data_IF_973375730925
#
_entry.id   IF_973375730925
#
_cell.length_a   1.000
_cell.length_b   1.000
_cell.length_c   1.000
_cell.angle_alpha   90.00
_cell.angle_beta   90.00
_cell.angle_gamma   90.00
#
_symmetry.space_group_name_H-M   'P 1'
#
loop_
_entity.id
_entity.type
_entity.pdbx_description
1 polymer ?
#
# COMPACT_ATOMS: atom_id res chain seq x y z
N UNK A 1 -21.33 -15.30 3.80
CA UNK A 1 -21.19 -13.62 4.21
C UNK A 1 -20.19 -13.11 4.12
N UNK A 2 -20.52 -12.00 3.02
CA UNK A 2 -18.82 -11.80 2.49
C UNK A 2 -18.61 -10.47 3.24
N UNK A 3 -17.21 -10.38 3.45
CA UNK A 3 -16.60 -9.71 4.14
C UNK A 3 -16.60 -7.73 3.32
N UNK A 4 -17.16 -6.70 3.94
CA UNK A 4 -16.97 -5.59 2.94
C UNK A 4 -15.37 -5.39 2.36
N UNK A 5 -15.72 -4.56 0.88
CA UNK A 5 -14.19 -4.29 0.92
C UNK A 5 -13.54 -3.00 1.75
N UNK A 6 -13.99 -2.70 2.13
CA UNK A 6 -13.75 -1.63 3.17
C UNK A 6 -12.61 -2.51 4.57
N UNK A 7 -13.28 -3.17 4.93
CA UNK A 7 -13.26 -3.75 5.59
C UNK A 7 -11.42 -4.65 5.42
N UNK A 8 -11.23 -5.46 4.17
CA UNK A 8 -10.47 -6.33 3.88
C UNK A 8 -9.21 -4.78 3.26
N UNK A 9 -9.62 -3.63 2.86
CA UNK A 9 -8.61 -3.23 2.95
C UNK A 9 -8.01 -2.70 4.37
N UNK A 10 -9.07 -2.36 5.05
CA UNK A 10 -9.00 -1.73 7.00
C UNK A 10 -7.60 -2.93 7.26
N UNK A 11 -7.69 -4.25 7.33
CA UNK A 11 -7.12 -5.21 8.09
C UNK A 11 -5.49 -5.03 6.85
N UNK A 12 -5.60 -4.99 5.79
CA UNK A 12 -4.50 -4.96 5.10
C UNK A 12 -3.61 -4.38 5.59
N UNK A 13 -3.90 -2.79 5.81
CA UNK A 13 -3.25 -1.66 6.44
C UNK A 13 -2.48 -2.31 7.68
N UNK A 14 -3.49 -2.70 8.18
CA UNK A 14 -3.16 -2.87 9.69
C UNK A 14 -2.39 -4.50 9.43
N UNK A 15 -2.50 -5.42 8.77
CA UNK A 15 -1.38 -6.74 9.00
C UNK A 15 -0.03 -6.20 8.05
N UNK A 16 -0.16 -4.95 7.37
CA UNK A 16 1.08 -4.31 6.75
C UNK A 16 1.90 -3.63 8.21
N UNK A 17 1.18 -2.83 9.03
CA UNK A 17 1.79 -2.09 9.70
C UNK A 17 2.13 -2.94 10.83
N UNK A 18 1.67 -4.58 11.10
CA UNK A 18 2.23 -5.00 12.34
C UNK A 18 3.19 -5.88 11.53
N UNK A 19 3.51 -6.07 10.59
CA UNK A 19 4.71 -6.40 9.71
C UNK A 19 4.27 -8.40 9.48
N UNK A 20 2.67 -8.24 9.65
CA UNK A 20 1.95 -9.47 9.47
C UNK A 20 2.08 -9.93 7.50
N UNK A 21 3.19 -9.86 7.32
CA UNK A 21 2.88 -10.31 5.53
C UNK A 21 2.05 -11.56 5.16
N UNK A 22 1.78 -12.69 5.92
CA UNK A 22 1.06 -13.57 5.67
C UNK A 22 -0.24 -13.41 5.95
N UNK A 23 -0.81 -12.84 6.74
CA UNK A 23 -2.02 -11.78 7.17
C UNK A 23 -2.65 -11.08 6.13
N UNK A 24 -1.66 -10.23 5.91
CA UNK A 24 -2.01 -9.20 4.31
C UNK A 24 -1.78 -10.41 3.02
N UNK A 25 -0.93 -11.26 2.76
CA UNK A 25 -1.33 -11.97 1.67
C UNK A 25 -2.28 -12.50 1.82
N UNK A 26 -3.17 -13.39 2.70
CA UNK A 26 -3.79 -13.66 2.91
C UNK A 26 -5.32 -13.07 2.69
N UNK A 27 -5.68 -11.91 2.25
CA UNK A 27 -6.38 -11.13 1.74
C UNK A 27 -6.26 -11.06 0.06
N UNK A 28 -5.12 -11.39 -0.25
CA UNK A 28 -4.86 -11.02 -2.10
C UNK A 28 -5.74 -12.06 -2.71
N UNK A 29 -5.27 -11.91 -3.89
CA UNK A 29 -5.70 -13.31 -4.93
C UNK A 29 -4.45 -13.74 -5.27
N UNK A 30 -3.76 -14.92 -5.55
CA UNK A 30 -3.13 -15.15 -6.30
C UNK A 30 -2.15 -14.24 -6.78
N UNK A 31 -2.58 -13.41 -8.08
CA UNK A 31 -2.12 -12.94 -8.66
C UNK A 31 -1.67 -11.51 -8.84
N UNK A 32 -1.99 -11.62 -7.32
CA UNK A 32 -2.39 -9.60 -7.43
C UNK A 32 -0.96 -8.49 -7.83
N UNK A 33 -1.46 -7.75 -8.26
CA UNK A 33 -0.38 -6.89 -9.02
C UNK A 33 -0.27 -5.88 -8.25
N UNK A 34 1.19 -5.12 -7.55
CA UNK A 34 1.42 -4.73 -6.88
C UNK A 34 2.81 -3.28 -7.12
N UNK A 35 2.57 -2.50 -6.85
CA UNK A 35 4.15 -1.67 -7.22
C UNK A 35 4.82 -1.47 -6.25
N UNK A 36 6.00 -1.75 -7.05
CA UNK A 36 7.63 -1.34 -6.15
C UNK A 36 8.08 -0.19 -6.13
N UNK A 37 7.12 0.40 -4.98
CA UNK A 37 7.74 2.31 -4.65
C UNK A 37 9.13 2.59 -4.97
N UNK A 38 9.45 1.47 -3.70
CA UNK A 38 10.61 1.90 -3.37
C UNK A 38 11.91 1.43 -4.40
N UNK A 39 11.58 0.49 -5.35
CA UNK A 39 12.33 0.07 -6.38
C UNK A 39 11.76 0.44 -8.15
N UNK A 40 10.57 0.73 -8.03
CA UNK A 40 10.06 1.25 -9.26
C UNK A 40 9.69 -0.06 -10.46
N UNK A 41 8.66 0.04 -10.85
CA UNK A 41 7.84 -1.28 -11.54
C UNK A 41 7.35 -1.96 -10.96
N UNK A 42 6.58 -2.93 -11.35
CA UNK A 42 5.71 -3.53 -10.86
C UNK A 42 6.14 -5.09 -10.54
N UNK A 43 5.53 -5.76 -9.52
CA UNK A 43 5.23 -7.11 -9.29
C UNK A 43 3.82 -7.74 -9.44
N UNK A 44 3.88 -9.37 -9.54
CA UNK A 44 2.87 -10.03 -9.70
C UNK A 44 3.18 -10.89 -8.51
N UNK A 45 2.36 -11.59 -7.81
CA UNK A 45 1.67 -12.76 -7.05
C UNK A 45 2.50 -12.52 -5.76
N UNK A 46 1.80 -12.92 -4.93
CA UNK A 46 1.92 -13.39 -3.62
C UNK A 46 3.77 -13.78 -3.31
N UNK A 47 4.44 -14.32 -3.94
CA UNK A 47 5.61 -14.39 -3.39
C UNK A 47 6.70 -12.98 -3.70
N UNK A 48 6.02 -12.90 -4.82
CA UNK A 48 7.12 -11.21 -5.31
C UNK A 48 6.86 -10.60 -4.01
N UNK A 49 5.73 -10.06 -4.01
CA UNK A 49 5.23 -9.24 -2.95
C UNK A 49 6.24 -9.38 -1.23
N UNK A 50 6.03 -10.73 -1.08
CA UNK A 50 6.35 -11.39 0.58
C UNK A 50 8.20 -10.98 0.15
N UNK A 51 8.65 -11.28 -0.81
CA UNK A 51 9.93 -11.10 -1.18
C UNK A 51 10.59 -9.39 -1.31
N UNK A 52 9.24 -8.47 -1.58
CA UNK A 52 9.63 -7.33 -1.54
C UNK A 52 9.66 -6.54 -0.26
N UNK A 53 8.45 -6.97 0.66
CA UNK A 53 7.75 -5.97 1.78
C UNK A 53 9.13 -6.62 2.69
N UNK A 54 9.99 -7.93 2.80
CA UNK A 54 11.07 -8.89 3.44
C UNK A 54 11.95 -7.96 3.16
N UNK A 55 12.61 -7.00 1.79
CA UNK A 55 13.60 -6.72 1.55
C UNK A 55 13.54 -4.95 2.10
N UNK A 56 12.06 -4.47 1.82
CA UNK A 56 12.05 -3.08 2.51
C UNK A 56 11.76 -2.83 4.11
N UNK A 57 11.45 -3.82 4.44
CA UNK A 57 11.09 -3.90 6.15
C UNK A 57 12.91 -4.22 6.73
N UNK A 58 13.47 -4.36 5.71
CA UNK A 58 15.09 -4.27 6.64
C UNK A 58 15.92 -3.28 6.09
N UNK A 59 14.86 -2.07 5.30
CA UNK A 59 15.71 -0.73 4.98
C UNK A 59 15.21 0.08 5.21
N UNK A 60 13.61 -0.24 6.12
CA UNK A 60 12.80 1.28 6.55
C UNK A 60 12.00 0.65 7.11
N UNK A 61 11.51 1.87 8.04
CA UNK A 61 10.47 1.06 8.89
C UNK A 61 8.85 1.79 8.65
N UNK A 62 8.42 1.58 7.37
CA UNK A 62 6.94 2.04 7.27
C UNK A 62 5.94 2.09 7.25
N UNK A 63 4.99 3.44 7.82
CA UNK A 63 3.55 2.59 8.53
C UNK A 63 2.76 3.67 7.62
N UNK A 64 1.54 2.96 7.52
CA UNK A 64 0.52 3.54 6.73
C UNK A 64 -0.81 3.73 7.28
N UNK A 65 -1.19 4.41 7.64
CA UNK A 65 -2.88 4.81 7.78
C UNK A 65 -4.14 5.41 7.34
N UNK A 66 -4.57 4.61 6.49
CA UNK A 66 -5.55 5.42 5.75
C UNK A 66 -7.13 6.07 6.20
N UNK A 67 -6.82 7.39 6.18
CA UNK A 67 -7.39 8.32 6.34
C UNK A 67 -9.24 8.30 6.21
N UNK A 68 -9.17 7.93 4.52
CA UNK A 68 -10.38 8.03 4.02
C UNK A 68 -10.21 6.86 2.81
N UNK A 69 -11.47 6.00 2.82
CA UNK A 69 -11.99 4.61 1.96
C UNK A 69 -12.62 4.97 1.16
N UNK A 70 -12.90 5.18 -0.01
CA UNK A 70 -14.08 5.33 -0.77
C UNK A 70 -14.35 4.38 -1.76
N UNK A 71 -15.44 3.92 -1.58
CA UNK A 71 -15.77 2.75 -2.71
C UNK A 71 -16.06 3.44 -3.95
N UNK A 72 -15.60 2.81 -5.19
CA UNK A 72 -16.16 3.62 -6.61
C UNK A 72 -16.89 2.58 -7.44
N UNK A 73 -16.97 1.66 -7.08
CA UNK A 73 -17.47 0.89 -7.86
C UNK A 73 -17.08 -0.32 -8.92
N UNK A 74 -17.34 -0.76 -9.32
CA UNK A 74 -16.87 -2.27 -10.02
C UNK A 74 -15.63 -2.90 -9.32
N UNK A 75 -15.34 -2.53 -8.35
CA UNK A 75 -14.15 -3.32 -7.23
C UNK A 75 -12.94 -1.94 -7.39
N UNK A 76 -13.78 -0.76 -7.29
CA UNK A 76 -12.38 -0.08 -7.01
C UNK A 76 -12.31 0.67 -5.51
N UNK A 77 -11.75 0.49 -5.30
CA UNK A 77 -11.77 1.41 -3.56
C UNK A 77 -10.43 2.41 -3.77
N UNK A 78 -11.02 3.91 -3.74
CA UNK A 78 -9.61 5.29 -3.71
C UNK A 78 -9.45 5.11 -1.83
N UNK A 79 -8.69 4.92 -1.57
CA UNK A 79 -8.06 5.39 0.20
C UNK A 79 -6.59 6.22 -0.12
N UNK A 80 -7.07 7.31 0.57
CA UNK A 80 -6.34 8.03 0.98
C UNK A 80 -5.52 7.95 2.12
N UNK A 81 -3.85 7.71 2.05
CA UNK A 81 -2.92 7.07 2.82
C UNK A 81 -2.46 8.27 3.48
N UNK A 82 -1.92 8.47 5.55
CA UNK A 82 -1.03 9.09 5.74
C UNK A 82 0.52 7.72 5.80
N UNK A 83 1.38 8.20 5.24
CA UNK A 83 2.28 7.49 5.23
C UNK A 83 3.45 8.00 5.58
N UNK A 84 4.07 7.45 6.94
CA UNK A 84 5.15 7.82 7.94
C UNK A 84 6.12 6.72 7.39
N UNK A 85 7.22 6.93 7.16
CA UNK A 85 8.48 6.31 7.04
C UNK A 85 9.39 6.41 7.80
N UNK A 86 10.26 5.59 8.55
CA UNK A 86 11.11 6.36 9.20
C UNK A 86 12.35 4.69 8.90
N UNK A 87 13.41 5.17 9.06
CA UNK A 87 14.75 4.70 9.28
C UNK A 87 14.95 3.78 9.91
N UNK A 88 15.73 2.81 10.06
CA UNK A 88 15.56 1.75 11.00
C UNK A 88 16.52 2.00 12.36
N UNK A 89 17.06 3.83 12.72
CA UNK A 89 17.13 4.28 14.03
C UNK A 89 15.96 5.12 14.86
N UNK A 90 15.33 4.96 13.43
CA UNK A 90 13.41 5.67 14.10
C UNK A 90 13.52 7.31 13.78
N UNK A 91 14.21 7.58 13.10
CA UNK A 91 14.25 8.70 12.36
C UNK A 91 13.30 9.09 11.16
N UNK A 92 12.38 9.86 11.24
CA UNK A 92 11.67 10.12 9.85
C UNK A 92 12.51 10.63 8.34
N UNK A 93 12.20 10.27 7.72
CA UNK A 93 12.91 10.52 6.58
C UNK A 93 11.60 10.73 5.38
N UNK A 94 10.21 10.29 5.82
CA UNK A 94 9.41 10.82 5.04
C UNK A 94 8.24 10.48 5.29
N UNK A 95 7.12 12.03 5.12
CA UNK A 95 5.73 11.60 6.00
C UNK A 95 5.13 12.70 4.99
N UNK A 96 3.64 11.74 4.52
CA UNK A 96 3.43 12.38 3.03
C UNK A 96 1.87 11.65 3.09
N UNK A 97 1.35 11.85 2.42
CA UNK A 97 -0.18 12.00 1.91
C UNK A 97 0.08 11.11 0.32
N UNK A 98 -0.60 9.98 0.20
CA UNK A 98 -0.70 9.39 -0.89
C UNK A 98 -1.83 8.83 -1.02
N UNK A 99 -2.32 8.61 -2.25
CA UNK A 99 -3.65 8.06 -2.67
C UNK A 99 -3.26 6.24 -3.58
N UNK A 100 -3.50 5.23 -2.99
CA UNK A 100 -3.97 4.27 -3.27
C UNK A 100 -4.91 3.69 -3.98
N UNK A 101 -5.16 3.06 -5.18
CA UNK A 101 -6.52 2.87 -5.93
C UNK A 101 -5.95 1.26 -5.75
N UNK A 102 -7.01 0.52 -4.84
CA UNK A 102 -7.20 -1.04 -5.02
C UNK A 102 -8.19 -1.76 -6.17
N UNK A 103 -7.61 -2.62 -6.45
CA UNK A 103 -9.14 -3.10 -7.47
C UNK A 103 -9.21 -4.72 -6.36
N UNK A 104 -10.45 -4.84 -6.25
CA UNK A 104 -11.47 -6.03 -5.67
C UNK A 104 -11.95 -6.76 -5.93
N UNK A 105 -11.89 -8.24 -6.35
CA UNK A 105 -12.12 -9.44 -6.69
C UNK A 105 -12.21 -10.52 -5.89
N UNK A 106 -13.77 -10.94 -5.93
CA UNK A 106 -14.44 -11.90 -4.97
C UNK A 106 -14.19 -11.71 -4.02
N UNK A 107 -13.78 -10.56 -3.38
CA UNK A 107 -13.73 -10.38 -1.88
C UNK A 107 -12.22 -10.56 -1.37
N UNK A 108 -11.23 -10.34 -3.15
CA UNK A 108 -9.83 -10.68 -2.43
C UNK A 108 -9.20 -9.29 -3.26
N UNK A 109 -8.10 -8.58 -2.49
CA UNK A 109 -7.35 -7.81 -3.27
C UNK A 109 -6.79 -8.33 -4.71
N UNK A 110 -6.75 -8.05 -5.67
CA UNK A 110 -6.61 -8.17 -6.85
C UNK A 110 -5.32 -7.26 -7.49
N UNK A 111 -5.28 -5.72 -7.22
CA UNK A 111 -4.12 -5.14 -7.33
C UNK A 111 -4.36 -3.68 -6.59
N UNK A 112 -3.39 -3.21 -6.46
CA UNK A 112 -3.39 -1.93 -5.91
C UNK A 112 -1.97 -0.45 -6.87
N UNK A 113 -2.90 0.43 -6.93
CA UNK A 113 -2.34 1.27 -8.04
C UNK A 113 -1.59 2.64 -7.33
N UNK A 114 -0.92 3.19 -7.62
CA UNK A 114 -1.36 4.36 -7.26
C UNK A 114 -2.11 5.68 -7.65
N UNK A 115 -2.64 6.58 -7.27
CA UNK A 115 -3.40 7.67 -8.05
C UNK A 115 -3.08 8.40 -8.53
N UNK A 116 -3.34 9.30 -9.36
CA UNK A 116 -3.06 10.62 -10.17
C UNK A 116 -4.14 11.29 -9.54
N UNK A 117 -4.11 11.71 -8.27
CA UNK A 117 -4.05 12.65 -7.55
C UNK A 117 -3.44 14.20 -8.13
N UNK A 118 -3.69 15.14 -8.52
CA UNK A 118 -3.03 16.43 -8.91
C UNK A 118 -3.00 16.62 -7.89
N UNK A 119 -2.76 17.14 -6.69
CA UNK A 119 -1.98 17.09 -5.13
C UNK A 119 -1.25 16.59 -4.92
N UNK A 120 -0.97 15.14 -4.91
CA UNK A 120 -0.06 14.19 -5.04
C UNK A 120 1.08 14.84 -6.04
N UNK A 121 0.59 15.01 -7.49
CA UNK A 121 1.51 14.93 -8.86
C UNK A 121 2.10 16.73 -8.26
N UNK A 122 1.83 17.37 -7.54
CA UNK A 122 2.27 18.41 -7.78
C UNK A 122 3.20 18.45 -6.27
N UNK A 123 3.04 17.66 -5.05
CA UNK A 123 4.33 17.16 -3.61
C UNK A 123 4.87 15.85 -3.99
N UNK A 124 4.23 14.97 -5.00
CA UNK A 124 5.39 13.88 -4.76
C UNK A 124 6.83 13.93 -4.55
N UNK A 125 7.09 14.82 -5.34
CA UNK A 125 8.76 15.26 -5.70
C UNK A 125 9.42 15.39 -4.14
N UNK A 126 8.24 16.32 -3.39
CA UNK A 126 9.12 16.77 -1.89
C UNK A 126 8.43 15.45 -0.96
N UNK A 127 7.62 14.68 -1.64
CA UNK A 127 7.27 13.66 -0.11
C UNK A 127 8.46 12.53 -0.47
N UNK A 128 8.90 12.35 -1.76
CA UNK A 128 9.33 10.78 -1.56
C UNK A 128 10.30 11.10 -2.32
N UNK A 129 10.75 11.71 -2.92
CA UNK A 129 11.63 11.63 -3.53
C UNK A 129 12.75 12.08 -2.93
N UNK A 130 13.06 11.50 -2.57
CA UNK A 130 14.04 11.96 -1.33
C UNK A 130 14.98 12.80 -2.18
N UNK A 131 15.24 13.31 -2.37
CA UNK A 131 15.67 14.12 -2.68
C UNK A 131 16.71 14.47 -2.58
N UNK A 132 16.60 13.74 -2.38
CA UNK A 132 16.40 13.63 -2.09
C UNK A 132 17.04 13.47 -1.31
#
# INVERSE_FOLDING_TARGET
MSIQPKTIIEQAYSAFNRRDVEGALALMTHDVSWPKVSEGGRIVGKEEIRAYWTRQWGEFNPHVEPLAITEEGGGKIRVRVHQLVRNLRGEVISDSEVLHIFTVNGGLIAAMNLGDDPDSIARPSAAFTPRS
#
